data_IF_766100506923
#
_entry.id   IF_766100506923
#
_cell.length_a   1.000
_cell.length_b   1.000
_cell.length_c   1.000
_cell.angle_alpha   90.00
_cell.angle_beta   90.00
_cell.angle_gamma   90.00
#
_symmetry.space_group_name_H-M   'P 1'
#
loop_
_entity.id
_entity.type
_entity.pdbx_description
1 polymer ?
#
# COMPACT_ATOMS: atom_id res chain seq x y z
N UNK A 1 -17.75 -44.50 -42.14
CA UNK A 1 -16.75 -44.50 -41.39
C UNK A 1 -16.60 -42.87 -41.41
N UNK A 2 -16.14 -42.23 -39.57
CA UNK A 2 -16.06 -40.95 -39.75
C UNK A 2 -14.97 -41.27 -39.44
N UNK A 3 -14.35 -39.88 -40.78
CA UNK A 3 -12.62 -39.62 -40.94
C UNK A 3 -11.96 -39.22 -39.55
N UNK A 4 -11.11 -40.18 -39.59
CA UNK A 4 -10.11 -39.91 -38.37
C UNK A 4 -9.76 -38.25 -38.57
N UNK A 5 -9.67 -37.92 -39.38
CA UNK A 5 -9.50 -36.62 -39.21
C UNK A 5 -10.13 -35.53 -38.56
N UNK A 6 -11.51 -35.76 -38.24
CA UNK A 6 -12.54 -35.09 -38.53
C UNK A 6 -12.97 -35.25 -36.25
N UNK A 7 -12.60 -36.40 -36.45
CA UNK A 7 -12.51 -36.70 -34.87
C UNK A 7 -11.19 -36.12 -34.05
N UNK A 8 -10.06 -35.89 -34.68
CA UNK A 8 -9.03 -35.21 -34.12
C UNK A 8 -9.24 -33.68 -33.94
N UNK A 9 -9.82 -33.07 -34.79
CA UNK A 9 -10.08 -31.88 -35.06
C UNK A 9 -10.83 -31.40 -34.23
N UNK A 10 -11.93 -32.31 -33.72
CA UNK A 10 -12.73 -32.20 -32.68
C UNK A 10 -12.53 -31.97 -31.20
N UNK A 11 -11.29 -33.26 -31.20
CA UNK A 11 -10.46 -33.44 -30.12
C UNK A 11 -9.62 -31.99 -29.21
N UNK A 12 -8.99 -31.71 -30.88
CA UNK A 12 -7.88 -30.28 -30.24
C UNK A 12 -9.05 -28.68 -30.17
N UNK A 13 -10.18 -28.98 -30.69
CA UNK A 13 -11.42 -27.79 -30.57
C UNK A 13 -12.03 -27.95 -29.19
N UNK A 14 -11.76 -29.17 -28.48
CA UNK A 14 -12.89 -28.89 -27.07
C UNK A 14 -11.40 -28.72 -26.28
N UNK A 15 -10.35 -28.83 -26.44
CA UNK A 15 -8.91 -29.07 -25.63
C UNK A 15 -8.77 -27.49 -25.75
N UNK A 16 -9.14 -26.78 -26.70
CA UNK A 16 -8.66 -25.26 -26.83
C UNK A 16 -9.80 -24.37 -25.97
N UNK A 17 -11.03 -25.24 -25.82
CA UNK A 17 -12.08 -24.80 -25.01
C UNK A 17 -11.89 -24.37 -23.88
N UNK A 18 -11.26 -25.82 -23.27
CA UNK A 18 -11.26 -25.73 -22.32
C UNK A 18 -10.11 -25.30 -21.14
N UNK A 19 -9.23 -24.47 -22.15
CA UNK A 19 -8.06 -23.47 -21.53
C UNK A 19 -8.56 -22.32 -21.25
N UNK A 20 -9.61 -21.88 -21.72
CA UNK A 20 -10.21 -20.19 -21.20
C UNK A 20 -10.84 -20.21 -19.89
N UNK A 21 -10.18 -21.46 -19.04
CA UNK A 21 -10.36 -21.18 -17.37
C UNK A 21 -9.87 -19.56 -16.70
N UNK A 22 -10.79 -18.72 -16.65
CA UNK A 22 -10.82 -17.44 -15.99
C UNK A 22 -10.37 -17.96 -14.79
N UNK A 23 -9.19 -17.42 -14.66
CA UNK A 23 -8.20 -17.42 -13.24
C UNK A 23 -8.61 -16.06 -12.69
N UNK A 24 -9.75 -15.83 -12.04
CA UNK A 24 -10.40 -15.19 -10.99
C UNK A 24 -9.42 -15.23 -10.34
N UNK A 25 -8.65 -14.28 -10.60
CA UNK A 25 -7.51 -14.44 -9.66
C UNK A 25 -8.17 -12.99 -7.95
N UNK A 26 -8.98 -13.76 -6.99
CA UNK A 26 -9.60 -13.23 -6.05
C UNK A 26 -8.63 -13.08 -5.17
N UNK A 27 -7.49 -12.42 -5.23
CA UNK A 27 -6.64 -11.50 -3.77
C UNK A 27 -7.45 -10.96 -3.10
N UNK A 28 -7.63 -11.43 -1.71
CA UNK A 28 -8.31 -11.33 -0.84
C UNK A 28 -9.76 -10.29 -0.76
N UNK A 29 -11.17 -11.15 -0.98
CA UNK A 29 -11.87 -10.28 -0.81
C UNK A 29 -11.92 -8.97 0.36
N UNK A 30 -12.31 -7.93 0.44
CA UNK A 30 -12.97 -6.85 1.65
C UNK A 30 -14.15 -7.75 1.97
N UNK A 31 -14.04 -7.72 3.34
CA UNK A 31 -15.59 -8.37 3.81
C UNK A 31 -16.89 -7.81 3.39
N UNK A 32 -17.54 -8.49 2.78
CA UNK A 32 -18.89 -7.90 1.81
C UNK A 32 -19.74 -7.07 3.00
N UNK A 33 -19.59 -7.11 3.79
CA UNK A 33 -20.72 -6.18 4.72
C UNK A 33 -20.06 -4.97 4.92
N UNK A 34 -18.52 -4.54 4.44
CA UNK A 34 -17.93 -3.56 4.46
C UNK A 34 -18.16 -2.62 3.11
N UNK A 35 -18.99 -1.31 3.11
CA UNK A 35 -18.89 -0.83 1.83
C UNK A 35 -18.53 0.49 2.07
N UNK A 36 -18.20 1.24 3.12
CA UNK A 36 -17.84 2.27 3.06
C UNK A 36 -16.78 2.72 4.44
N UNK A 37 -15.66 3.24 4.16
CA UNK A 37 -14.68 3.34 4.96
C UNK A 37 -14.63 5.10 5.38
N UNK A 38 -13.96 5.07 6.34
CA UNK A 38 -13.80 6.71 6.66
C UNK A 38 -12.20 6.85 6.90
N UNK A 39 -11.02 7.32 6.18
CA UNK A 39 -10.08 7.61 6.48
C UNK A 39 -9.88 8.55 8.12
N UNK A 40 -9.12 8.46 8.82
CA UNK A 40 -8.98 9.41 9.67
C UNK A 40 -7.66 10.22 9.49
N UNK A 41 -7.44 11.32 9.66
CA UNK A 41 -6.33 12.07 9.58
C UNK A 41 -4.61 11.43 10.01
N UNK A 42 -4.08 11.40 9.37
CA UNK A 42 -2.51 10.82 10.15
C UNK A 42 -2.19 11.59 10.80
N UNK A 43 -2.00 11.01 12.22
CA UNK A 43 -1.12 11.26 12.98
C UNK A 43 0.41 11.12 13.10
N UNK A 44 1.05 12.24 13.56
CA UNK A 44 2.59 12.29 13.65
C UNK A 44 3.23 12.31 15.38
N UNK A 45 3.72 11.13 15.55
CA UNK A 45 4.23 10.67 16.77
C UNK A 45 6.00 10.42 16.71
N UNK A 46 6.64 10.96 15.42
CA UNK A 46 7.76 10.57 15.15
C UNK A 46 8.83 11.63 15.68
N UNK A 47 8.60 13.17 16.15
CA UNK A 47 9.06 13.99 16.82
C UNK A 47 10.12 14.66 15.94
N UNK A 48 9.67 14.20 14.51
CA UNK A 48 10.41 14.90 13.29
C UNK A 48 10.35 16.39 12.43
N UNK A 49 9.23 16.97 13.09
CA UNK A 49 8.66 18.24 13.33
C UNK A 49 8.52 19.00 12.43
N UNK A 50 8.08 18.27 10.93
CA UNK A 50 7.28 18.87 10.06
C UNK A 50 6.15 18.30 9.25
N UNK A 51 5.11 19.36 9.65
CA UNK A 51 3.84 18.71 9.65
C UNK A 51 2.99 18.21 8.44
N UNK A 52 4.07 18.86 7.07
CA UNK A 52 3.14 18.29 6.10
C UNK A 52 3.43 16.81 5.58
N UNK A 53 4.32 16.39 6.09
CA UNK A 53 4.32 14.71 6.08
C UNK A 53 3.26 14.06 6.55
N UNK A 54 3.14 14.61 7.18
CA UNK A 54 1.75 13.97 8.22
C UNK A 54 0.31 13.78 6.80
N UNK A 55 0.33 15.36 6.18
CA UNK A 55 -1.00 15.87 4.98
C UNK A 55 -0.46 15.25 4.17
N UNK A 56 1.16 15.28 3.53
CA UNK A 56 1.41 14.34 2.42
C UNK A 56 0.83 13.30 2.00
N UNK A 57 0.97 12.51 3.81
CA UNK A 57 0.21 10.78 3.91
C UNK A 57 -1.12 10.51 4.08
N UNK A 58 -1.96 11.59 4.19
CA UNK A 58 -3.46 11.70 4.51
C UNK A 58 -3.86 11.77 3.09
N UNK A 59 -3.57 12.52 2.72
CA UNK A 59 -3.46 13.33 1.00
C UNK A 59 -3.91 11.65 -0.17
N UNK A 60 -2.37 11.46 -0.22
CA UNK A 60 -2.03 10.34 -0.83
C UNK A 60 -2.69 9.21 -0.57
N UNK A 61 -2.96 8.63 0.61
CA UNK A 61 -3.93 7.61 0.75
C UNK A 61 -5.50 7.50 0.27
N UNK A 62 -6.09 8.81 0.74
CA UNK A 62 -7.25 9.18 0.30
C UNK A 62 -7.42 9.29 -1.41
N UNK A 63 -6.45 10.09 -2.18
CA UNK A 63 -6.19 9.75 -3.53
C UNK A 63 -6.62 8.13 -3.93
N UNK A 64 -5.45 7.50 -3.25
CA UNK A 64 -5.13 6.13 -3.78
C UNK A 64 -6.54 5.19 -3.19
N UNK A 65 -7.10 5.06 -2.23
CA UNK A 65 -8.42 4.71 -2.08
C UNK A 65 -9.61 5.34 -2.81
N UNK A 66 -9.99 6.63 -3.28
CA UNK A 66 -10.47 6.85 -4.05
C UNK A 66 -10.54 6.31 -5.54
N UNK A 67 -9.65 6.28 -6.11
CA UNK A 67 -8.99 5.71 -7.12
C UNK A 67 -9.42 4.04 -7.30
N UNK A 68 -8.85 3.12 -6.42
CA UNK A 68 -9.26 1.84 -6.30
C UNK A 68 -10.63 1.52 -6.37
N UNK A 69 -11.22 2.21 -5.45
CA UNK A 69 -12.90 1.84 -5.42
C UNK A 69 -13.63 0.82 -4.79
N UNK A 70 -12.62 0.65 -3.83
CA UNK A 70 -12.97 -1.16 -3.64
C UNK A 70 -14.32 -0.49 -2.10
N UNK A 71 -13.92 0.76 -1.23
CA UNK A 71 -14.56 1.23 -0.43
C UNK A 71 -15.30 2.32 -1.07
N UNK A 72 -16.26 2.75 -0.83
CA UNK A 72 -16.89 4.29 -0.60
C UNK A 72 -16.32 5.00 0.61
N UNK A 73 -15.66 5.75 0.38
CA UNK A 73 -14.71 6.76 1.22
C UNK A 73 -15.65 8.10 1.50
N UNK A 74 -16.29 8.17 3.14
CA UNK A 74 -16.93 9.00 3.56
C UNK A 74 -16.12 9.62 4.75
N UNK A 75 -16.65 10.81 4.64
CA UNK A 75 -16.10 11.79 6.03
C UNK A 75 -16.35 11.18 7.29
N UNK A 76 -17.43 10.73 7.45
CA UNK A 76 -18.15 10.07 8.76
C UNK A 76 -18.54 8.88 9.17
N UNK A 77 -18.78 8.01 10.53
CA UNK A 77 -19.32 6.93 10.24
C UNK A 77 -19.44 5.68 8.96
N UNK A 78 -18.04 5.24 8.50
CA UNK A 78 -18.14 4.81 7.75
C UNK A 78 -18.28 3.27 8.36
N UNK A 79 -19.01 1.84 7.55
CA UNK A 79 -18.21 0.76 8.02
C UNK A 79 -17.14 0.43 8.56
N UNK A 80 -16.42 1.11 8.04
CA UNK A 80 -15.01 0.34 8.74
C UNK A 80 -14.30 2.00 8.88
N UNK A 81 -13.21 1.76 9.69
CA UNK A 81 -12.05 3.10 9.56
C UNK A 81 -10.63 2.79 9.63
N UNK A 82 -10.18 3.44 9.38
CA UNK A 82 -8.85 3.58 8.75
C UNK A 82 -7.86 4.60 9.71
N UNK A 83 -6.83 4.13 10.64
CA UNK A 83 -6.02 4.93 11.34
C UNK A 83 -4.94 4.85 10.79
N UNK A 84 -3.49 5.81 11.19
CA UNK A 84 -2.32 5.82 10.55
C UNK A 84 -1.53 6.61 11.58
N UNK A 85 -0.78 6.31 11.98
CA UNK A 85 0.24 6.59 12.99
C UNK A 85 2.11 6.82 12.45
N UNK A 86 2.45 7.82 12.18
CA UNK A 86 3.70 7.98 12.22
C UNK A 86 4.63 7.59 13.23
N UNK A 87 5.32 6.79 13.46
CA UNK A 87 6.03 6.50 14.50
C UNK A 87 7.14 6.90 14.55
N UNK A 88 7.91 7.06 13.34
CA UNK A 88 9.63 7.61 13.16
C UNK A 88 9.72 7.95 11.95
N UNK A 89 10.56 8.79 12.17
CA UNK A 89 11.20 8.94 10.28
C UNK A 89 12.42 9.24 11.06
N UNK A 90 13.63 8.41 10.86
CA UNK A 90 15.01 8.17 10.76
C UNK A 90 15.94 8.58 9.52
N UNK A 91 16.66 9.40 9.65
CA UNK A 91 18.04 9.15 8.74
C UNK A 91 19.46 8.36 9.40
N UNK A 92 19.45 7.91 8.60
CA UNK A 92 21.54 7.08 8.18
C UNK A 92 21.99 6.64 6.86
N UNK A 93 23.40 6.93 7.10
CA UNK A 93 23.87 6.80 6.37
C UNK A 93 23.86 4.87 5.85
N UNK A 94 23.73 4.76 4.76
CA UNK A 94 23.69 3.76 3.76
C UNK A 94 24.86 2.81 3.61
N UNK A 95 26.28 3.41 3.72
CA UNK A 95 27.83 2.93 3.60
C UNK A 95 28.35 4.06 3.70
N UNK A 96 29.47 3.52 4.50
CA UNK A 96 30.59 4.30 4.82
C UNK A 96 31.96 3.15 5.33
N UNK A 97 32.73 3.30 4.00
CA UNK A 97 34.30 2.78 4.45
C UNK A 97 34.52 3.99 5.81
N UNK A 98 35.84 2.96 5.98
CA UNK A 98 36.44 4.17 7.06
C UNK A 98 37.43 4.85 6.32
N UNK A 99 36.82 6.05 6.55
CA UNK A 99 38.25 7.02 5.70
C UNK A 99 37.86 8.03 4.54
N UNK A 100 36.35 6.86 4.15
CA UNK A 100 35.72 7.56 2.89
C UNK A 100 34.77 8.66 3.63
N UNK A 101 34.01 9.91 2.70
CA UNK A 101 33.23 10.85 3.25
C UNK A 101 31.58 9.70 3.19
N UNK A 102 30.66 10.50 3.77
CA UNK A 102 28.83 10.14 3.56
C UNK A 102 28.83 10.05 2.37
N UNK A 103 28.30 9.61 1.15
CA UNK A 103 27.68 10.05 -0.36
C UNK A 103 26.49 9.84 -0.63
N UNK A 104 25.98 8.94 0.09
CA UNK A 104 24.15 8.45 0.31
C UNK A 104 23.75 8.36 1.79
N UNK A 105 22.60 8.83 2.00
CA UNK A 105 21.62 8.28 3.15
C UNK A 105 19.99 8.10 2.75
N UNK A 106 19.74 6.94 4.06
CA UNK A 106 18.60 6.43 3.68
C UNK A 106 17.83 7.28 4.63
N UNK A 107 16.50 7.62 4.10
CA UNK A 107 15.35 8.03 5.22
C UNK A 107 14.08 6.56 5.55
N UNK A 108 14.25 6.64 6.41
CA UNK A 108 13.53 5.20 6.95
C UNK A 108 11.73 5.61 7.49
N UNK A 109 10.96 5.54 6.92
CA UNK A 109 9.65 5.57 7.99
C UNK A 109 8.29 4.58 7.91
N UNK A 110 8.35 4.39 9.46
CA UNK A 110 7.56 3.75 9.97
C UNK A 110 6.46 3.99 10.41
N UNK A 111 5.08 3.51 10.28
CA UNK A 111 3.61 3.85 10.37
C UNK A 111 3.26 2.39 11.43
N UNK A 112 2.56 3.09 12.50
CA UNK A 112 1.35 1.65 12.54
C UNK A 112 0.21 1.89 11.97
N UNK A 113 -0.17 1.05 11.36
CA UNK A 113 -1.14 0.79 10.77
C UNK A 113 -2.99 0.10 11.19
N UNK A 114 -3.98 0.79 11.71
CA UNK A 114 -5.07 0.02 12.24
C UNK A 114 -6.21 -0.07 11.49
N UNK A 115 -6.89 -1.02 10.87
CA UNK A 115 -8.01 -0.83 10.04
C UNK A 115 -8.85 -1.84 10.71
N UNK A 116 -10.44 -1.13 11.18
CA UNK A 116 -11.19 -1.37 12.24
C UNK A 116 -12.62 -1.12 11.45
N UNK A 117 -13.01 -2.78 12.12
CA UNK A 117 -14.74 -2.99 11.75
C UNK A 117 -15.52 -2.56 12.48
N UNK A 118 -16.15 -0.97 12.30
CA UNK A 118 -16.91 -0.23 12.55
C UNK A 118 -18.51 -0.92 13.20
N UNK A 119 -19.07 -2.18 12.38
CA UNK A 119 -20.44 -2.76 12.23
C UNK A 119 -19.74 -3.51 13.31
N UNK A 120 -18.96 -4.94 13.24
CA UNK A 120 -18.35 -5.87 13.96
C UNK A 120 -18.04 -5.51 15.55
N UNK A 121 -17.32 -4.41 15.62
CA UNK A 121 -16.92 -3.74 16.55
C UNK A 121 -15.33 -4.24 17.05
N UNK A 122 -14.41 -4.80 15.80
CA UNK A 122 -13.60 -5.43 16.13
C UNK A 122 -12.33 -4.60 15.53
N UNK A 123 -10.65 -5.12 15.62
CA UNK A 123 -9.79 -4.77 14.71
C UNK A 123 -8.97 -5.60 13.38
N UNK A 124 -9.56 -5.89 12.31
CA UNK A 124 -9.31 -6.36 11.26
C UNK A 124 -8.08 -6.49 11.17
N UNK A 125 -7.24 -5.57 10.97
CA UNK A 125 -5.68 -5.20 11.08
C UNK A 125 -5.09 -4.59 11.96
N UNK A 126 -3.92 -4.36 12.68
CA UNK A 126 -2.96 -3.57 12.90
C UNK A 126 -1.52 -3.95 13.07
N UNK A 127 -0.71 -3.56 12.34
CA UNK A 127 0.57 -3.91 11.23
C UNK A 127 1.30 -2.79 11.88
N UNK A 128 2.73 -2.43 11.87
CA UNK A 128 3.73 -1.56 11.52
C UNK A 128 4.35 -2.03 9.82
N UNK A 129 4.24 -1.02 9.26
CA UNK A 129 4.86 -1.21 7.46
C UNK A 129 5.92 0.07 8.02
N UNK A 130 6.76 0.07 7.45
CA UNK A 130 7.86 0.51 6.93
C UNK A 130 8.03 0.55 5.41
N UNK A 131 8.60 2.06 4.70
CA UNK A 131 9.24 2.47 3.70
C UNK A 131 10.15 2.97 3.93
N UNK A 132 11.58 3.19 2.69
CA UNK A 132 12.59 3.88 2.50
C UNK A 132 12.84 4.09 1.33
N UNK A 133 13.46 5.91 1.64
CA UNK A 133 14.49 5.50 -0.14
C UNK A 133 15.54 6.78 0.32
N UNK A 134 16.51 6.42 -0.58
CA UNK A 134 17.84 7.00 -0.16
C UNK A 134 18.46 8.04 -1.44
N UNK A 135 18.90 8.90 -0.74
CA UNK A 135 19.63 10.10 -1.08
C UNK A 135 20.57 10.88 -1.53
N UNK A 136 21.49 11.39 -2.54
CA UNK A 136 22.96 11.82 -2.61
C UNK A 136 22.80 12.95 -1.05
N UNK A 137 23.68 12.49 -0.72
CA UNK A 137 24.19 14.46 0.15
C UNK A 137 24.49 14.83 -0.38
N UNK A 138 24.93 15.29 -1.68
CA UNK A 138 25.26 16.06 -2.97
C UNK A 138 24.19 17.09 -2.93
N UNK A 139 22.74 16.87 -3.26
CA UNK A 139 21.63 17.15 -3.96
C UNK A 139 20.66 17.78 -2.43
N UNK A 140 21.53 17.67 -0.71
CA UNK A 140 21.09 18.75 0.34
C UNK A 140 19.38 18.78 0.70
N UNK A 141 19.48 19.49 1.07
CA UNK A 141 17.63 19.35 1.71
C UNK A 141 17.05 18.72 0.30
N UNK A 142 16.72 19.42 -0.42
CA UNK A 142 16.04 18.86 -1.87
C UNK A 142 15.68 17.29 -2.10
N UNK A 143 16.58 16.63 -1.85
CA UNK A 143 17.32 15.07 -2.41
C UNK A 143 16.35 14.74 -1.27
N UNK A 144 16.54 15.20 0.05
CA UNK A 144 16.42 14.64 0.95
C UNK A 144 14.68 14.51 1.43
N UNK A 145 14.10 16.15 1.21
CA UNK A 145 12.88 15.96 0.91
C UNK A 145 11.95 15.18 -0.13
N UNK A 146 12.63 14.98 -0.93
CA UNK A 146 12.39 13.83 -2.42
C UNK A 146 12.43 12.92 -1.92
N UNK A 147 13.41 12.29 -0.93
CA UNK A 147 13.31 10.78 -0.55
C UNK A 147 12.47 10.39 0.64
N UNK A 148 11.95 11.72 1.50
CA UNK A 148 10.90 11.80 2.32
C UNK A 148 9.54 11.32 1.66
N UNK A 149 9.30 12.21 0.61
CA UNK A 149 8.20 11.97 -0.11
C UNK A 149 7.62 10.76 -1.35
N UNK A 150 9.18 10.35 -1.42
CA UNK A 150 8.67 8.93 -2.03
C UNK A 150 8.90 8.08 -1.25
N UNK A 151 9.51 7.73 -0.02
CA UNK A 151 9.32 6.91 0.81
C UNK A 151 7.47 6.69 1.41
N UNK A 152 6.86 8.05 1.76
CA UNK A 152 5.80 8.16 2.17
C UNK A 152 4.71 7.77 1.24
N UNK A 153 4.56 8.14 -0.68
CA UNK A 153 4.17 7.18 -1.31
C UNK A 153 4.37 5.79 -1.60
N UNK A 154 5.62 4.89 -1.34
CA UNK A 154 5.35 4.09 -1.12
C UNK A 154 4.69 3.27 -0.16
N UNK A 155 4.79 3.89 1.19
CA UNK A 155 4.27 3.55 2.28
C UNK A 155 2.88 3.43 2.22
N UNK A 156 2.23 4.88 1.48
CA UNK A 156 0.39 4.83 1.15
C UNK A 156 -0.10 3.46 0.17
N UNK A 157 1.00 3.18 -0.66
CA UNK A 157 0.54 2.00 -1.55
C UNK A 157 0.62 0.78 -0.88
N UNK A 158 1.63 0.23 -0.07
CA UNK A 158 1.79 -0.87 1.08
C UNK A 158 0.55 -0.75 2.38
N UNK A 159 0.08 0.73 2.63
CA UNK A 159 -1.43 0.79 3.25
C UNK A 159 -2.28 0.06 2.48
N UNK A 160 -2.55 0.62 1.07
CA UNK A 160 -3.94 0.68 0.65
C UNK A 160 -3.81 -1.22 -0.12
N UNK A 161 -2.51 -1.87 -0.49
CA UNK A 161 -2.46 -3.18 -0.82
C UNK A 161 -3.09 -3.78 0.68
N UNK A 162 -2.00 -3.48 1.86
CA UNK A 162 -2.82 -4.26 3.31
C UNK A 162 -4.13 -4.22 3.33
N UNK A 163 -4.58 -3.26 3.10
CA UNK A 163 -6.34 -3.04 3.26
C UNK A 163 -7.03 -3.60 2.24
N UNK A 164 -6.59 -3.92 1.36
CA UNK A 164 -7.49 -4.24 0.03
C UNK A 164 -6.97 -5.97 -0.21
N UNK A 165 -5.74 -6.91 -0.04
CA UNK A 165 -5.59 -7.99 -0.76
C UNK A 165 -5.60 -8.97 0.57
N UNK A 166 -6.47 -8.67 1.84
CA UNK A 166 -6.83 -9.53 2.76
C UNK A 166 -5.89 -10.75 2.84
N UNK A 167 -5.81 -10.79 4.63
CA UNK A 167 -4.32 -11.18 4.96
C UNK A 167 -4.40 -12.56 5.02
#
# INVERSE_FOLDING_TARGET
MFNKKIIFVFILTFVIVMIQGCYSFTGGSAPSHLKSMTIQNVNDNSGFGNPQYREILTQTIIDLFLNDNTYEIVDLSGDARLSIVINSIREAPVSVSPGELETERKVEISCEVEFYDNVKKNVIMKKNISSYDIYQVSESQQGRDNAIRNALSQLADDVLLGVISGW
#
